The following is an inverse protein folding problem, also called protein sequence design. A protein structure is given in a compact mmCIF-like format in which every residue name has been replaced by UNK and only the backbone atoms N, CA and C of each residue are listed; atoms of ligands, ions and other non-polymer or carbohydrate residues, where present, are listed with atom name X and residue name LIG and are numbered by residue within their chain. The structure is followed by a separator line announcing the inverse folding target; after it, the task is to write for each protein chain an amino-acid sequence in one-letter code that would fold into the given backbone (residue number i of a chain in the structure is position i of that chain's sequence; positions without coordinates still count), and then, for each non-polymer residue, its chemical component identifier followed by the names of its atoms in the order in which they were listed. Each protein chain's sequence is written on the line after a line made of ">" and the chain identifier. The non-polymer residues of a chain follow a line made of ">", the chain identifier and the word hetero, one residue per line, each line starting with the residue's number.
data_IF_784622091545
#
_entry.id   IF_784622091545
#
_cell.length_a   1.000
_cell.length_b   1.000
_cell.length_c   1.000
_cell.angle_alpha   90.00
_cell.angle_beta   90.00
_cell.angle_gamma   90.00
#
_symmetry.space_group_name_H-M   'P 1'
#
loop_
_entity.id
_entity.type
_entity.pdbx_description
1 polymer ?
#
# COMPACT_ATOMS: atom_id res chain seq x y z
N UNK A 1 -33.28 0.47 6.83
CA UNK A 1 -33.07 1.34 7.91
C UNK A 1 -30.85 1.28 7.77
N UNK A 2 -30.29 2.18 7.86
CA UNK A 2 -28.97 1.69 7.17
C UNK A 2 -28.44 1.25 9.33
N UNK A 3 -27.08 0.76 8.58
CA UNK A 3 -26.21 0.14 9.63
C UNK A 3 -26.18 0.82 10.79
N UNK A 4 -25.37 2.10 9.98
CA UNK A 4 -24.89 3.13 10.60
C UNK A 4 -24.96 4.56 10.37
N UNK A 5 -25.38 4.84 9.17
CA UNK A 5 -25.39 6.16 8.27
C UNK A 5 -26.83 7.03 8.89
N UNK A 6 -27.49 6.25 9.68
CA UNK A 6 -29.09 6.72 9.66
C UNK A 6 -28.71 7.15 11.42
N UNK A 7 -27.58 7.05 12.20
CA UNK A 7 -27.61 7.16 13.64
C UNK A 7 -26.49 8.21 14.39
N UNK A 8 -26.46 9.77 13.50
CA UNK A 8 -25.46 10.22 14.04
C UNK A 8 -25.35 10.86 15.02
N UNK A 9 -26.05 10.16 15.97
CA UNK A 9 -26.42 10.80 17.70
C UNK A 9 -25.00 9.27 18.18
N UNK A 10 -24.90 8.61 17.57
CA UNK A 10 -23.76 7.80 18.15
C UNK A 10 -22.04 7.57 17.29
N UNK A 11 -22.28 8.49 16.34
CA UNK A 11 -20.94 8.51 15.32
C UNK A 11 -19.81 9.20 16.07
N UNK A 12 -19.80 10.22 17.21
CA UNK A 12 -18.81 10.24 17.51
C UNK A 12 -18.28 9.80 18.81
N UNK A 13 -18.98 8.72 19.79
CA UNK A 13 -18.63 8.03 20.48
C UNK A 13 -17.95 6.84 19.83
N UNK A 14 -18.65 6.40 18.34
CA UNK A 14 -17.96 5.20 17.71
C UNK A 14 -17.06 5.46 16.79
N UNK A 15 -16.56 6.90 16.69
CA UNK A 15 -15.31 7.42 16.28
C UNK A 15 -14.01 7.76 17.22
N UNK A 16 -13.97 7.78 18.47
CA UNK A 16 -13.55 7.68 19.81
C UNK A 16 -13.13 5.97 19.86
N UNK A 17 -14.09 5.52 19.78
CA UNK A 17 -13.25 3.96 20.25
C UNK A 17 -12.49 3.92 18.73
N UNK A 18 -13.07 4.03 17.77
CA UNK A 18 -12.48 3.23 16.58
C UNK A 18 -10.98 3.81 16.59
N UNK A 19 -11.09 5.05 17.30
CA UNK A 19 -9.58 6.21 17.57
C UNK A 19 -8.75 5.04 18.26
N UNK A 20 -9.27 5.06 19.24
CA UNK A 20 -8.34 4.25 20.44
C UNK A 20 -8.01 2.85 20.16
N UNK A 21 -8.78 1.96 19.22
CA UNK A 21 -8.73 0.86 18.69
C UNK A 21 -7.60 0.93 17.49
N UNK A 22 -7.40 2.26 16.78
CA UNK A 22 -6.19 2.40 15.66
C UNK A 22 -5.22 2.51 16.45
N UNK A 23 -5.20 3.66 17.53
CA UNK A 23 -4.08 4.06 18.08
C UNK A 23 -3.13 3.09 19.47
N UNK A 24 -4.14 2.03 19.98
CA UNK A 24 -3.41 0.65 20.21
C UNK A 24 -2.90 -0.14 19.55
N UNK A 25 -3.25 -0.39 18.12
CA UNK A 25 -2.63 -1.13 17.20
C UNK A 25 -1.34 -0.53 16.69
N UNK A 26 -1.37 0.98 16.39
CA UNK A 26 -0.28 1.51 16.13
C UNK A 26 1.07 1.28 17.03
N UNK A 27 0.54 1.91 18.10
CA UNK A 27 1.70 1.84 19.04
C UNK A 27 1.99 0.62 19.29
N UNK A 28 1.96 -0.55 19.67
CA UNK A 28 2.22 -1.57 19.36
C UNK A 28 2.98 -2.60 17.76
N UNK A 29 2.41 -1.95 16.89
CA UNK A 29 2.70 -2.61 15.86
C UNK A 29 4.25 -1.29 15.12
N UNK A 30 4.18 -0.52 15.20
CA UNK A 30 4.94 0.04 14.05
C UNK A 30 5.78 0.51 14.72
N UNK A 31 6.53 0.71 15.72
CA UNK A 31 7.68 0.96 16.69
C UNK A 31 8.41 0.21 16.60
N UNK A 32 7.90 -1.56 16.63
CA UNK A 32 8.69 -2.55 16.20
C UNK A 32 8.97 -3.06 14.86
N UNK A 33 8.24 -2.58 14.42
CA UNK A 33 8.46 -3.04 12.86
C UNK A 33 9.47 -2.21 12.42
N UNK A 34 9.22 -0.96 12.65
CA UNK A 34 10.52 0.04 11.98
C UNK A 34 11.58 0.19 12.97
N UNK A 35 11.73 -0.67 14.17
CA UNK A 35 12.93 -1.24 14.58
C UNK A 35 13.49 -2.42 13.79
N UNK A 36 12.70 -3.64 13.60
CA UNK A 36 12.96 -4.56 13.28
C UNK A 36 13.95 -4.19 12.04
N UNK A 37 12.80 -3.39 10.94
CA UNK A 37 13.47 -3.08 9.56
C UNK A 37 14.92 -2.43 9.71
N UNK A 38 14.93 -1.40 10.53
CA UNK A 38 16.16 -0.54 10.33
C UNK A 38 17.02 -1.43 10.66
N UNK A 39 17.19 -2.31 11.69
CA UNK A 39 18.36 -3.51 11.80
C UNK A 39 18.92 -4.53 10.36
N UNK A 40 17.86 -4.55 9.68
CA UNK A 40 17.90 -5.73 8.88
C UNK A 40 18.69 -4.58 7.73
N UNK A 41 18.46 -3.64 7.37
CA UNK A 41 18.57 -2.72 5.88
C UNK A 41 19.97 -2.05 6.33
N UNK A 42 20.21 -1.78 7.96
CA UNK A 42 21.51 -1.51 8.10
C UNK A 42 22.84 -2.76 8.01
N UNK A 43 22.49 -4.17 7.66
CA UNK A 43 22.92 -5.56 7.26
C UNK A 43 23.40 -5.02 5.50
N UNK A 44 21.97 -4.43 4.44
CA UNK A 44 22.12 -4.32 3.37
C UNK A 44 22.81 -3.30 3.67
N UNK A 45 22.82 -1.79 3.81
CA UNK A 45 23.60 -1.23 3.49
C UNK A 45 24.83 -1.13 3.69
N UNK A 46 25.70 -2.20 4.85
CA UNK A 46 26.60 -2.09 4.98
C UNK A 46 27.55 -3.26 3.27
N UNK A 47 26.76 -3.86 3.67
CA UNK A 47 27.51 -5.02 2.09
C UNK A 47 27.03 -4.30 1.00
N UNK A 48 26.18 -3.38 0.62
CA UNK A 48 26.11 -2.24 -0.53
C UNK A 48 27.29 -1.52 -0.67
N UNK A 49 27.43 -0.97 0.42
CA UNK A 49 28.85 0.20 0.51
C UNK A 49 30.11 -1.00 0.62
N UNK A 50 30.71 -2.26 1.05
CA UNK A 50 31.72 -3.10 0.71
C UNK A 50 31.49 -3.66 -0.85
N UNK A 51 30.65 -3.77 -1.65
CA UNK A 51 30.33 -4.12 -2.86
C UNK A 51 30.60 -2.53 -3.70
N UNK A 52 30.12 -1.45 -3.24
CA UNK A 52 30.05 -0.48 -4.03
C UNK A 52 32.23 0.16 -3.81
N UNK A 53 32.81 -0.42 -3.16
CA UNK A 53 34.20 0.12 -2.57
C UNK A 53 33.93 1.02 -1.54
N UNK A 54 33.09 1.18 -0.79
CA UNK A 54 32.57 2.30 -0.08
C UNK A 54 32.27 3.95 -0.65
N UNK A 55 31.14 3.43 -2.00
CA UNK A 55 30.89 4.37 -2.88
C UNK A 55 31.99 5.10 -3.70
N UNK A 56 33.38 4.43 -3.16
CA UNK A 56 34.55 5.13 -4.33
C UNK A 56 34.64 4.39 -5.53
N UNK A 57 34.26 3.20 -6.17
CA UNK A 57 34.18 2.54 -6.96
C UNK A 57 32.83 2.18 -7.95
N UNK A 58 31.82 3.03 -7.67
CA UNK A 58 30.44 2.92 -8.06
C UNK A 58 30.28 3.01 -9.68
N UNK A 59 29.88 1.19 -10.27
CA UNK A 59 30.21 1.66 -11.72
C UNK A 59 29.10 0.52 -12.40
N UNK A 60 28.85 1.13 -13.88
CA UNK A 60 28.01 0.02 -14.73
C UNK A 60 27.41 -1.48 -13.93
N UNK A 61 28.68 -1.72 -14.42
CA UNK A 61 28.47 -3.31 -14.01
C UNK A 61 28.40 -3.90 -12.50
N UNK A 62 28.84 -2.68 -11.71
CA UNK A 62 28.34 -3.40 -10.37
C UNK A 62 26.81 -3.36 -10.30
N UNK A 63 26.33 -2.11 -11.03
CA UNK A 63 25.03 -2.17 -11.00
C UNK A 63 24.35 -3.33 -11.55
N UNK A 64 24.86 -3.50 -12.60
CA UNK A 64 24.09 -4.65 -13.48
C UNK A 64 24.44 -6.19 -12.66
N UNK A 65 25.49 -6.22 -11.45
CA UNK A 65 25.34 -7.60 -10.81
C UNK A 65 24.82 -7.39 -9.51
N UNK A 66 24.72 -5.89 -9.29
CA UNK A 66 23.56 -6.07 -7.88
C UNK A 66 22.62 -5.18 -7.91
N UNK A 67 21.56 -5.30 -8.56
CA UNK A 67 20.56 -4.56 -8.94
C UNK A 67 20.14 -4.04 -8.07
N UNK A 68 19.91 -4.39 -6.98
CA UNK A 68 18.78 -4.64 -5.32
C UNK A 68 19.81 -3.70 -4.39
N UNK A 69 21.04 -3.13 -5.09
CA UNK A 69 21.53 -2.06 -3.96
C UNK A 69 20.64 -0.93 -4.40
N UNK A 70 20.54 -0.42 -5.84
CA UNK A 70 19.85 1.15 -6.52
C UNK A 70 19.15 1.30 -4.80
N UNK A 71 18.04 1.29 -4.47
CA UNK A 71 17.23 1.77 -3.19
C UNK A 71 18.52 2.76 -2.17
N UNK A 72 19.25 1.77 -1.87
CA UNK A 72 20.51 2.36 -1.09
C UNK A 72 21.20 3.23 -1.80
N UNK A 73 21.44 3.33 -2.63
CA UNK A 73 22.39 4.42 -3.41
C UNK A 73 21.44 5.85 -3.40
N UNK A 74 19.66 5.48 -3.53
CA UNK A 74 18.91 6.80 -3.71
C UNK A 74 18.70 7.22 -2.58
N UNK A 75 19.34 6.82 -1.54
CA UNK A 75 18.67 7.42 -0.07
C UNK A 75 20.45 7.40 0.39
N UNK A 76 21.46 7.09 -0.48
CA UNK A 76 22.89 7.76 0.26
C UNK A 76 23.23 9.03 -1.07
N UNK A 77 21.79 9.50 -1.38
CA UNK A 77 22.21 11.30 -1.98
C UNK A 77 21.62 12.45 -1.29
N UNK A 78 22.26 13.17 -1.04
CA UNK A 78 21.43 14.69 -0.73
C UNK A 78 20.76 15.33 -1.60
N UNK A 79 19.43 15.66 -1.48
CA UNK A 79 18.14 15.08 -0.58
C UNK A 79 18.63 13.44 -1.46
N UNK A 80 18.07 12.47 -0.30
CA UNK A 80 17.34 11.49 -0.58
C UNK A 80 16.65 11.46 -1.93
N UNK A 81 16.77 11.14 -3.01
CA UNK A 81 15.45 10.95 -4.07
C UNK A 81 15.02 9.64 -4.28
N UNK A 82 13.71 10.01 -4.36
CA UNK A 82 12.66 8.99 -5.06
C UNK A 82 12.57 8.76 -6.06
N UNK A 83 12.24 7.26 -6.05
CA UNK A 83 12.75 6.52 -7.28
C UNK A 83 12.32 7.53 -8.88
N UNK A 84 11.28 7.51 -8.85
CA UNK A 84 10.77 8.43 -10.22
C UNK A 84 11.11 9.86 -10.45
N UNK A 85 11.69 10.22 -9.66
CA UNK A 85 12.65 11.19 -9.37
C UNK A 85 13.96 11.01 -9.68
N UNK A 86 15.09 9.61 -9.89
CA UNK A 86 15.83 9.34 -10.02
C UNK A 86 15.44 8.86 -11.49
N UNK A 87 14.52 8.24 -12.12
CA UNK A 87 14.35 8.25 -13.63
C UNK A 87 14.16 9.56 -14.19
N UNK A 88 13.69 10.75 -13.96
CA UNK A 88 14.13 11.65 -14.61
C UNK A 88 14.78 12.56 -14.63
N UNK A 89 15.90 12.57 -13.59
CA UNK A 89 17.26 13.01 -13.19
C UNK A 89 18.18 12.51 -14.25
N UNK A 90 18.02 10.95 -14.37
CA UNK A 90 19.09 10.36 -14.91
C UNK A 90 18.35 10.28 -16.47
N UNK A 91 17.44 10.52 -16.88
CA UNK A 91 17.02 10.19 -18.22
C UNK A 91 16.83 8.60 -18.98
N UNK A 92 16.16 7.96 -18.10
CA UNK A 92 16.43 6.25 -18.02
C UNK A 92 15.21 5.83 -18.00
N UNK A 93 14.72 4.42 -18.56
CA UNK A 93 13.42 3.98 -19.01
C UNK A 93 12.85 3.48 -17.23
N UNK A 94 11.73 4.23 -17.06
CA UNK A 94 10.79 4.05 -15.57
C UNK A 94 11.25 2.25 -15.31
N UNK A 95 11.10 1.37 -16.39
CA UNK A 95 10.70 0.16 -16.24
C UNK A 95 12.04 -0.83 -15.56
N UNK A 96 13.29 0.25 -15.90
CA UNK A 96 14.69 -0.42 -15.58
C UNK A 96 14.87 -0.43 -14.41
N UNK A 97 14.35 0.70 -13.44
CA UNK A 97 14.46 0.95 -12.33
C UNK A 97 13.42 0.26 -11.18
N UNK A 98 12.42 0.17 -12.33
CA UNK A 98 11.33 -0.43 -11.49
C UNK A 98 11.77 -2.18 -11.04
N UNK A 99 11.79 -2.57 -12.25
CA UNK A 99 13.07 -3.81 -12.12
C UNK A 99 14.31 -4.33 -11.05
N UNK A 100 14.82 -3.08 -10.79
CA UNK A 100 16.01 -3.27 -10.30
C UNK A 100 15.33 -2.92 -8.85
N UNK A 101 14.79 -2.95 -8.33
CA UNK A 101 13.70 -2.26 -7.50
C UNK A 101 12.82 -3.25 -6.56
N UNK A 102 12.82 -4.42 -7.60
CA UNK A 102 11.59 -5.26 -7.23
C UNK A 102 11.74 -5.67 -5.88
N UNK A 103 11.33 -6.19 -5.34
CA UNK A 103 11.43 -6.76 -3.61
C UNK A 103 12.02 -8.22 -3.81
N UNK A 104 11.49 -8.63 -4.31
CA UNK A 104 11.07 -10.35 -4.91
C UNK A 104 12.38 -10.48 -5.48
N UNK A 105 12.56 -10.24 -6.43
CA UNK A 105 13.42 -10.48 -7.82
C UNK A 105 14.13 -9.04 -8.62
N UNK A 106 14.76 -8.49 -7.92
CA UNK A 106 15.52 -7.39 -8.33
C UNK A 106 16.26 -7.72 -9.08
N UNK A 107 16.42 -7.28 -10.55
CA UNK A 107 17.01 -7.36 -11.99
C UNK A 107 17.04 -6.32 -12.41
N UNK A 108 18.05 -6.30 -13.69
CA UNK A 108 18.00 -5.37 -15.18
C UNK A 108 17.26 -6.13 -15.99
N UNK A 109 16.98 -5.81 -16.88
CA UNK A 109 15.73 -6.02 -17.75
C UNK A 109 16.65 -6.53 -18.95
N UNK A 110 16.34 -8.26 -19.04
CA UNK A 110 16.60 -8.96 -19.67
C UNK A 110 16.22 -8.52 -21.26
N UNK A 111 15.59 -7.51 -22.05
CA UNK A 111 14.90 -7.09 -23.23
C UNK A 111 16.36 -6.15 -23.85
N UNK A 112 16.47 -5.59 -23.12
CA UNK A 112 17.51 -4.42 -23.48
C UNK A 112 18.70 -4.94 -23.79
N UNK A 113 18.99 -4.51 -25.31
CA UNK A 113 20.77 -4.61 -25.87
C UNK A 113 21.65 -3.90 -24.53
N UNK A 114 22.74 -4.86 -24.58
CA UNK A 114 23.99 -4.64 -23.62
C UNK A 114 24.49 -3.47 -23.65
N UNK A 115 24.88 -2.60 -24.58
CA UNK A 115 25.08 -1.64 -24.89
C UNK A 115 24.11 -0.39 -24.42
N UNK A 116 22.81 -0.61 -24.42
CA UNK A 116 21.92 0.37 -24.13
C UNK A 116 21.27 0.14 -22.82
N UNK A 117 21.54 -0.90 -22.11
CA UNK A 117 21.76 -0.93 -20.31
C UNK A 117 23.02 -0.70 -19.78
N UNK A 118 24.04 -0.86 -20.61
CA UNK A 118 25.37 -0.48 -19.66
C UNK A 118 25.34 1.71 -19.80
N UNK A 119 24.83 2.10 -20.78
CA UNK A 119 24.47 3.35 -21.10
C UNK A 119 23.41 4.06 -20.05
N UNK A 120 22.71 3.31 -20.13
CA UNK A 120 20.95 3.79 -19.02
C UNK A 120 21.62 3.29 -17.71
N UNK A 121 22.74 2.56 -17.04
CA UNK A 121 23.10 1.74 -15.96
C UNK A 121 23.98 3.42 -15.94
N UNK A 122 25.14 3.82 -17.30
CA UNK A 122 25.86 4.64 -16.72
C UNK A 122 25.23 5.90 -16.45
N UNK A 123 24.55 6.69 -16.62
CA UNK A 123 23.40 7.54 -16.28
C UNK A 123 23.15 7.56 -14.80
N UNK A 124 22.32 6.52 -14.59
CA UNK A 124 22.17 6.26 -13.48
C UNK A 124 23.29 6.70 -12.12
N UNK A 125 24.03 5.73 -12.85
CA UNK A 125 25.78 6.05 -11.55
C UNK A 125 26.29 7.86 -11.62
N UNK A 126 26.33 8.28 -12.77
CA UNK A 126 26.58 9.62 -12.69
C UNK A 126 25.59 10.35 -11.90
N UNK A 127 24.16 9.74 -11.96
CA UNK A 127 23.46 11.11 -11.32
C UNK A 127 23.75 10.63 -9.84
N UNK A 128 23.77 9.52 -9.25
CA UNK A 128 24.13 9.20 -7.75
C UNK A 128 25.41 9.85 -7.62
N UNK A 129 26.65 9.47 -8.30
CA UNK A 129 27.87 10.19 -8.03
C UNK A 129 27.89 11.15 -7.86
N UNK A 130 27.26 12.65 -8.58
CA UNK A 130 27.26 13.97 -8.34
C UNK A 130 25.96 14.22 -7.26
N UNK A 131 25.24 13.10 -6.44
CA UNK A 131 24.63 13.49 -5.48
C UNK A 131 24.60 13.25 -4.08
N UNK A 132 25.98 12.27 -3.99
CA UNK A 132 26.52 11.93 -3.39
C UNK A 132 26.21 12.14 -1.62
N UNK A 133 25.74 12.57 -0.79
CA UNK A 133 26.26 12.72 0.96
C UNK A 133 27.49 13.18 0.99
N UNK A 134 28.46 13.73 0.95
CA UNK A 134 29.55 14.00 1.62
C UNK A 134 29.41 14.27 2.97
N UNK A 135 28.76 14.77 3.89
CA UNK A 135 28.58 15.01 4.83
C UNK A 135 28.13 13.67 5.96
N UNK A 136 27.61 12.51 5.37
CA UNK A 136 27.51 10.93 5.76
C UNK A 136 28.78 10.07 5.19
N UNK A 137 29.11 10.45 4.21
CA UNK A 137 30.44 9.58 3.29
C UNK A 137 31.57 10.69 3.27
N UNK A 138 32.17 10.86 4.77
CA UNK A 138 33.28 12.00 4.37
C UNK A 138 34.54 11.79 3.93
N UNK A 139 34.74 10.20 3.84
CA UNK A 139 35.90 9.46 2.94
C UNK A 139 35.85 9.84 1.45
N UNK A 140 34.84 10.06 1.11
CA UNK A 140 35.01 10.58 -0.08
C UNK A 140 35.70 11.64 -0.73
N UNK A 141 35.38 12.81 0.04
CA UNK A 141 35.94 13.95 -0.47
C UNK A 141 37.47 14.16 -0.08
N UNK A 142 37.71 13.39 1.26
CA UNK A 142 39.14 12.64 1.63
C UNK A 142 39.92 12.08 0.95
N UNK A 143 39.48 11.00 -0.43
CA UNK A 143 39.59 10.28 -0.81
C UNK A 143 40.59 9.01 0.00
N UNK A 144 39.86 8.59 0.95
CA UNK A 144 40.28 7.57 2.00
C UNK A 144 39.32 6.47 1.89
N UNK A 145 39.99 5.38 2.60
CA UNK A 145 38.89 4.41 3.29
C UNK A 145 38.05 5.02 4.79
N UNK A 146 37.19 4.53 4.61
CA UNK A 146 36.54 4.60 6.31
C UNK A 146 37.03 3.66 6.89
N UNK A 147 36.90 4.69 8.34
CA UNK A 147 37.27 3.71 9.14
C UNK A 147 35.53 2.74 9.69
N UNK A 148 35.58 1.76 10.79
CA UNK A 148 34.56 0.83 11.04
C UNK A 148 33.46 1.74 11.33
N UNK A 149 33.63 2.84 12.38
CA UNK A 149 32.21 3.52 12.97
C UNK A 149 32.13 4.62 11.77
N UNK A 150 32.71 4.94 10.49
CA UNK A 150 31.97 5.59 9.60
C UNK A 150 30.99 4.97 8.82
N UNK A 151 31.30 3.87 8.53
CA UNK A 151 30.61 2.81 7.90
C UNK A 151 29.55 2.46 8.89
N UNK A 152 29.95 2.00 10.24
CA UNK A 152 28.63 1.97 11.04
C UNK A 152 27.72 2.97 11.41
N UNK A 153 28.13 4.35 11.32
CA UNK A 153 27.26 5.90 11.09
C UNK A 153 26.42 6.23 10.30
N UNK A 154 27.21 5.74 8.74
CA UNK A 154 26.45 6.02 7.32
C UNK A 154 25.74 4.58 7.03
N UNK A 155 25.73 3.75 7.42
CA UNK A 155 24.78 3.01 7.33
C UNK A 155 23.85 2.86 8.30
N UNK A 156 23.66 3.05 9.49
CA UNK A 156 22.54 3.36 10.07
C UNK A 156 21.61 4.48 9.64
N UNK A 157 22.75 5.91 9.08
CA UNK A 157 21.31 6.99 8.87
C UNK A 157 21.04 6.43 7.49
N UNK A 158 21.39 5.51 5.99
CA UNK A 158 21.00 5.03 4.83
C UNK A 158 20.12 3.95 5.50
N UNK A 159 19.74 3.54 6.44
CA UNK A 159 18.92 2.34 6.71
C UNK A 159 17.76 3.19 7.26
N UNK A 160 17.72 4.54 8.14
CA UNK A 160 17.15 4.86 8.99
C UNK A 160 16.08 5.94 7.81
N UNK A 161 16.94 6.50 6.60
CA UNK A 161 15.93 7.07 5.62
C UNK A 161 15.53 5.69 4.60
N UNK A 162 15.34 4.70 4.82
CA UNK A 162 15.07 3.40 4.12
C UNK A 162 14.11 3.21 4.72
N UNK A 163 13.90 3.35 5.90
CA UNK A 163 13.07 2.71 6.83
C UNK A 163 11.56 3.93 6.31
N UNK A 164 12.21 5.30 6.33
CA UNK A 164 10.90 6.23 6.81
C UNK A 164 10.18 5.91 5.22
N UNK A 165 11.00 5.83 3.99
CA UNK A 165 10.63 5.38 2.46
C UNK A 165 9.88 4.34 2.61
N UNK A 166 10.24 2.98 3.56
CA UNK A 166 9.17 1.79 3.64
C UNK A 166 8.14 1.77 4.69
N UNK A 167 8.03 2.55 5.72
CA UNK A 167 6.98 1.88 6.72
C UNK A 167 5.59 2.79 6.19
N UNK A 168 5.78 3.75 5.77
CA UNK A 168 4.14 3.90 5.65
C UNK A 168 3.34 2.77 4.64
N UNK A 169 4.23 2.40 3.65
CA UNK A 169 3.42 1.05 2.50
C UNK A 169 3.56 -0.07 3.58
N UNK A 170 4.57 -0.16 4.79
CA UNK A 170 4.36 -1.50 5.12
C UNK A 170 3.20 -1.48 6.38
N UNK A 171 3.35 -0.42 7.05
CA UNK A 171 2.09 -0.21 7.85
C UNK A 171 0.61 -0.24 7.15
N UNK A 172 0.63 0.33 5.91
CA UNK A 172 -1.07 0.42 5.29
C UNK A 172 -1.12 -1.38 5.05
N UNK A 173 -0.52 -2.17 4.79
CA UNK A 173 -0.43 -3.15 3.77
C UNK A 173 -1.17 -4.34 5.51
N UNK A 174 0.30 -4.16 6.69
CA UNK A 174 -0.45 -4.61 7.88
C UNK A 174 -1.87 -4.08 8.12
N UNK A 175 -2.26 -2.88 8.41
CA UNK A 175 -3.72 -2.42 8.23
C UNK A 175 -4.45 -3.19 7.37
N UNK A 176 -4.87 -3.61 6.29
CA UNK A 176 -5.45 -3.95 5.39
C UNK A 176 -5.04 -5.38 5.72
N UNK A 177 -4.31 -6.30 5.63
CA UNK A 177 -4.45 -7.84 5.72
C UNK A 177 -5.36 -7.87 7.40
N UNK A 178 -5.12 -7.00 8.45
CA UNK A 178 -5.52 -7.44 9.56
C UNK A 178 -7.19 -7.05 9.45
N UNK A 179 -7.52 -6.13 8.92
CA UNK A 179 -8.81 -6.04 8.86
C UNK A 179 -9.81 -7.29 7.66
N UNK A 180 -8.81 -7.49 7.34
CA UNK A 180 -9.39 -9.03 6.21
C UNK A 180 -9.55 -10.20 6.92
N UNK A 181 -8.36 -9.80 7.60
CA UNK A 181 -8.33 -11.07 8.92
C UNK A 181 -9.25 -11.32 9.98
N UNK A 182 -9.67 -9.79 10.16
CA UNK A 182 -10.88 -9.95 11.01
C UNK A 182 -12.00 -10.19 10.83
N UNK A 183 -12.62 -9.89 9.32
CA UNK A 183 -13.15 -9.82 8.43
C UNK A 183 -13.46 -11.58 8.16
N UNK A 184 -12.67 -12.09 8.25
CA UNK A 184 -12.13 -13.27 7.41
C UNK A 184 -12.97 -14.51 8.68
N UNK A 185 -12.10 -14.09 9.99
CA UNK A 185 -12.20 -14.67 11.64
C UNK A 185 -14.47 -14.79 12.00
N UNK A 186 -14.75 -13.28 10.98
CA UNK A 186 -16.00 -13.29 11.56
C UNK A 186 -16.89 -14.40 10.51
N UNK A 187 -16.38 -14.19 9.11
CA UNK A 187 -17.44 -14.83 8.87
C UNK A 187 -16.79 -16.55 8.47
N UNK A 188 -15.83 -17.01 8.99
CA UNK A 188 -15.95 -18.68 9.19
C UNK A 188 -16.61 -18.85 10.43
N UNK A 189 -16.83 -17.78 11.17
CA UNK A 189 -17.40 -18.26 12.28
C UNK A 189 -19.21 -18.49 12.22
N UNK A 190 -19.42 -17.72 11.33
CA UNK A 190 -21.05 -17.91 10.42
C UNK A 190 -20.96 -18.66 10.15
N UNK A 191 -20.02 -19.33 9.48
CA UNK A 191 -20.67 -20.63 8.56
C UNK A 191 -19.98 -20.44 7.05
N UNK A 192 -19.86 -19.49 6.40
CA UNK A 192 -19.25 -18.53 5.51
C UNK A 192 -17.87 -19.62 4.95
N UNK A 193 -18.18 -19.40 3.71
CA UNK A 193 -16.51 -20.52 3.39
C UNK A 193 -15.83 -19.10 1.85
N UNK A 194 -14.49 -18.85 2.32
CA UNK A 194 -13.77 -18.30 1.07
C UNK A 194 -13.42 -19.31 -0.18
N UNK A 195 -14.40 -18.05 -1.26
CA UNK A 195 -13.25 -18.52 -2.23
C UNK A 195 -11.99 -18.32 -2.23
N UNK A 196 -10.97 -19.09 -2.85
CA UNK A 196 -9.42 -18.49 -3.04
C UNK A 196 -9.28 -18.56 -4.64
N UNK A 197 -9.08 -17.39 -4.88
CA UNK A 197 -8.56 -17.08 -6.46
C UNK A 197 -9.22 -17.07 -7.73
N UNK A 198 -9.65 -16.34 -8.46
CA UNK A 198 -10.35 -15.87 -9.90
C UNK A 198 -11.71 -16.09 -10.05
N UNK A 199 -12.79 -16.50 -9.13
CA UNK A 199 -13.89 -16.16 -9.32
C UNK A 199 -14.49 -15.07 -9.48
N UNK A 200 -15.37 -14.85 -10.70
CA UNK A 200 -16.55 -13.71 -11.51
C UNK A 200 -17.23 -13.29 -10.24
N UNK A 201 -17.67 -12.34 -10.02
CA UNK A 201 -18.39 -11.96 -8.63
C UNK A 201 -20.08 -12.58 -8.61
N UNK A 202 -20.29 -13.14 -10.27
CA UNK A 202 -21.70 -14.00 -10.60
C UNK A 202 -22.08 -15.00 -10.54
N UNK A 203 -20.28 -15.71 -10.15
CA UNK A 203 -20.49 -17.30 -10.10
C UNK A 203 -20.18 -17.49 -8.29
N UNK A 204 -20.40 -16.78 -7.83
CA UNK A 204 -20.34 -17.04 -6.57
C UNK A 204 -21.53 -17.72 -5.58
N UNK A 205 -21.20 -19.07 -5.07
CA UNK A 205 -22.61 -19.98 -4.15
C UNK A 205 -22.89 -19.16 -3.16
N UNK A 206 -23.76 -18.69 -2.68
CA UNK A 206 -24.54 -18.58 -1.34
C UNK A 206 -24.06 -19.05 -0.34
N UNK A 207 -22.92 -18.40 0.72
CA UNK A 207 -22.36 -18.55 2.01
C UNK A 207 -21.19 -18.77 1.60
N UNK A 208 -20.91 -17.29 1.21
CA UNK A 208 -19.43 -17.46 0.48
C UNK A 208 -19.31 -16.07 0.34
N UNK A 209 -17.49 -15.92 0.38
CA UNK A 209 -17.21 -14.93 0.39
C UNK A 209 -15.36 -14.37 -0.32
N UNK A 210 -15.43 -13.56 -0.85
CA UNK A 210 -13.97 -13.62 -1.83
C UNK A 210 -13.20 -12.36 -1.48
N UNK A 211 -12.15 -12.00 -1.31
CA UNK A 211 -10.94 -11.19 -0.98
C UNK A 211 -10.30 -10.34 -2.55
N UNK A 212 -10.43 -9.03 -2.46
CA UNK A 212 -9.53 -8.81 -3.62
C UNK A 212 -10.23 -8.37 -5.15
N UNK A 213 -11.28 -9.03 -4.76
CA UNK A 213 -12.17 -9.58 -6.76
C UNK A 213 -12.16 -8.19 -7.41
N UNK A 214 -11.79 -7.94 -8.58
CA UNK A 214 -12.47 -7.11 -9.38
C UNK A 214 -13.94 -7.22 -9.93
N UNK A 215 -14.27 -6.31 -10.31
CA UNK A 215 -15.84 -6.06 -10.61
C UNK A 215 -15.99 -5.07 -11.54
N UNK A 216 -16.43 -5.77 -12.72
CA UNK A 216 -16.60 -5.06 -14.05
C UNK A 216 -17.58 -4.03 -13.64
N UNK A 217 -17.85 -2.48 -14.10
CA UNK A 217 -18.46 -1.72 -14.13
C UNK A 217 -18.58 -0.63 -15.22
N UNK A 218 -19.42 -0.28 -15.22
CA UNK A 218 -19.80 0.74 -16.66
C UNK A 218 -19.23 1.97 -16.04
N UNK A 219 -18.33 3.23 -16.90
CA UNK A 219 -17.14 3.91 -16.71
C UNK A 219 -18.47 5.28 -16.48
N UNK A 220 -19.51 5.20 -17.00
CA UNK A 220 -20.32 6.16 -16.71
C UNK A 220 -21.80 5.87 -17.57
N UNK A 221 -23.05 6.69 -17.01
CA UNK A 221 -24.39 5.88 -17.28
C UNK A 221 -25.05 5.30 -18.27
N UNK A 222 -24.50 6.16 -19.41
CA UNK A 222 -24.67 6.44 -21.09
C UNK A 222 -23.13 5.70 -21.79
N UNK A 223 -22.26 5.51 -20.82
CA UNK A 223 -20.87 4.54 -21.84
C UNK A 223 -21.20 3.32 -21.78
N UNK A 224 -20.68 2.35 -22.91
CA UNK A 224 -20.86 1.47 -23.30
C UNK A 224 -19.00 0.51 -22.58
N UNK A 225 -18.26 1.85 -22.47
CA UNK A 225 -17.14 1.56 -21.70
C UNK A 225 -16.82 1.13 -20.29
N UNK A 226 -16.43 -0.17 -20.02
CA UNK A 226 -16.24 -0.73 -18.80
C UNK A 226 -15.16 -0.70 -18.05
N UNK A 227 -14.94 -0.58 -16.74
CA UNK A 227 -13.89 -0.69 -16.20
C UNK A 227 -13.59 -1.61 -15.30
N UNK A 228 -12.45 -2.10 -14.63
CA UNK A 228 -12.69 -3.16 -13.30
C UNK A 228 -12.36 -1.74 -12.13
N UNK A 229 -13.20 -2.30 -11.61
CA UNK A 229 -13.11 -1.51 -9.85
C UNK A 229 -12.44 -2.94 -8.87
N UNK A 230 -11.35 -2.87 -7.73
CA UNK A 230 -10.97 -3.99 -6.76
C UNK A 230 -12.00 -3.33 -5.80
N UNK A 231 -12.56 -4.31 -5.61
CA UNK A 231 -13.18 -4.53 -4.42
C UNK A 231 -12.66 -5.24 -2.89
N UNK A 232 -12.54 -4.84 -1.72
CA UNK A 232 -11.46 -5.28 -0.76
C UNK A 232 -12.30 -6.63 -0.42
N UNK A 233 -13.68 -6.80 -0.36
CA UNK A 233 -14.84 -7.88 0.28
C UNK A 233 -15.99 -8.12 -0.44
N UNK A 234 -15.70 -9.37 -0.83
CA UNK A 234 -17.24 -9.93 -1.57
C UNK A 234 -17.85 -10.82 -0.69
N UNK A 235 -19.51 -10.59 -0.25
CA UNK A 235 -20.23 -11.69 0.36
C UNK A 235 -21.22 -12.03 -0.19
N UNK A 236 -21.26 -13.10 -0.63
CA UNK A 236 -22.73 -13.50 -0.91
C UNK A 236 -23.54 -14.24 0.57
N UNK A 237 -24.73 -13.40 0.66
CA UNK A 237 -25.53 -14.00 1.71
C UNK A 237 -25.64 -15.75 1.42
N UNK A 238 -26.17 -16.52 2.79
CA UNK A 238 -27.06 -17.35 3.28
C UNK A 238 -28.22 -17.52 2.23
N UNK A 239 -28.94 -16.82 2.23
CA UNK A 239 -30.06 -16.45 1.69
C UNK A 239 -30.35 -16.14 0.27
N UNK A 240 -29.14 -15.63 -0.23
CA UNK A 240 -29.08 -14.94 -1.75
C UNK A 240 -29.23 -16.42 -2.75
N UNK A 241 -29.32 -16.16 -4.39
CA UNK A 241 -29.07 -17.03 -5.22
C UNK A 241 -28.11 -17.32 -5.94
N UNK A 242 -27.63 -18.26 -6.87
CA UNK A 242 -26.55 -17.91 -7.08
C UNK A 242 -26.63 -17.09 -8.70
N UNK A 243 -25.90 -16.39 -8.71
CA UNK A 243 -26.44 -14.78 -9.61
C UNK A 243 -26.73 -13.23 -9.33
N UNK A 244 -27.29 -13.63 -7.71
CA UNK A 244 -27.22 -12.11 -7.40
C UNK A 244 -26.33 -11.15 -7.20
N UNK A 245 -26.83 -10.22 -6.84
CA UNK A 245 -25.08 -9.14 -6.81
C UNK A 245 -25.20 -9.33 -4.98
N UNK A 246 -23.64 -9.63 -4.90
CA UNK A 246 -23.19 -9.72 -3.68
C UNK A 246 -22.60 -8.23 -2.93
N UNK A 247 -22.95 -8.19 -1.46
CA UNK A 247 -22.63 -7.49 -0.66
C UNK A 247 -20.61 -7.29 -0.61
N UNK A 248 -20.63 -5.84 -1.12
CA UNK A 248 -19.65 -5.17 -1.69
C UNK A 248 -18.71 -4.34 -0.28
N UNK A 249 -17.72 -4.52 -0.05
CA UNK A 249 -16.99 -3.86 1.24
C UNK A 249 -15.80 -3.48 1.05
N UNK A 250 -15.73 -2.17 1.10
CA UNK A 250 -14.39 -1.61 1.00
C UNK A 250 -13.96 -1.47 2.57
N UNK A 251 -12.49 -2.12 2.90
CA UNK A 251 -11.35 -1.73 3.87
C UNK A 251 -10.87 -0.24 4.03
N UNK A 252 -11.34 0.39 5.10
CA UNK A 252 -10.76 1.76 5.32
C UNK A 252 -9.94 1.87 6.68
N UNK A 253 -8.89 2.58 6.57
CA UNK A 253 -8.28 2.46 7.76
C UNK A 253 -7.31 3.97 7.64
N UNK A 254 -7.27 5.00 9.03
CA UNK A 254 -7.06 6.01 9.28
C UNK A 254 -6.06 6.11 10.50
N UNK A 255 -4.74 6.89 10.20
CA UNK A 255 -4.12 7.27 11.29
C UNK A 255 -4.28 8.87 11.25
N UNK A 256 -5.21 9.82 10.94
CA UNK A 256 -5.13 11.06 11.19
C UNK A 256 -6.60 11.75 10.31
N UNK A 257 -7.15 13.08 10.60
CA UNK A 257 -8.13 12.96 9.74
C UNK A 257 -7.70 13.89 8.70
N UNK A 258 -6.06 14.33 8.40
CA UNK A 258 -6.30 15.14 6.93
C UNK A 258 -6.17 14.44 5.87
N UNK A 259 -6.37 13.26 5.97
CA UNK A 259 -5.93 12.32 4.51
C UNK A 259 -6.99 11.90 3.84
N UNK A 260 -8.08 11.57 5.21
CA UNK A 260 -9.46 11.16 5.19
C UNK A 260 -10.91 11.53 3.89
N UNK A 261 -10.20 13.07 3.81
CA UNK A 261 -11.14 13.83 2.94
C UNK A 261 -10.71 13.30 1.20
N UNK A 262 -9.60 13.32 1.07
CA UNK A 262 -9.15 12.73 -0.18
C UNK A 262 -9.84 11.29 -0.62
N UNK A 263 -10.00 10.71 0.02
CA UNK A 263 -10.80 9.00 -0.42
C UNK A 263 -12.07 9.14 -0.29
N UNK A 264 -12.61 10.36 0.19
CA UNK A 264 -13.96 10.01 -0.10
C UNK A 264 -14.91 10.51 -1.82
N UNK A 265 -14.02 10.58 -2.15
CA UNK A 265 -14.13 11.16 -3.99
C UNK A 265 -14.08 9.96 -4.47
N UNK A 266 -12.70 8.96 -3.87
CA UNK A 266 -13.10 7.48 -4.87
C UNK A 266 -14.09 7.20 -4.50
N UNK A 267 -14.74 6.61 -3.06
CA UNK A 267 -15.79 5.80 -3.06
C UNK A 267 -17.20 6.58 -3.33
N UNK A 268 -17.42 7.53 -3.53
CA UNK A 268 -18.42 8.38 -4.47
C UNK A 268 -18.47 8.00 -5.67
N UNK A 269 -17.25 7.66 -6.31
CA UNK A 269 -16.93 7.56 -7.55
C UNK A 269 -17.43 5.85 -7.79
N UNK A 270 -16.77 5.25 -6.97
CA UNK A 270 -17.34 3.42 -6.90
C UNK A 270 -18.61 3.17 -6.56
N UNK A 271 -19.39 3.93 -5.85
CA UNK A 271 -21.04 3.83 -5.85
C UNK A 271 -21.02 4.12 -6.49
N UNK A 272 -21.71 5.33 -7.31
CA UNK A 272 -22.09 6.06 -8.46
C UNK A 272 -21.96 4.77 -9.93
N UNK A 273 -20.15 4.46 -10.21
CA UNK A 273 -20.41 3.30 -11.20
C UNK A 273 -21.11 2.21 -10.74
N UNK A 274 -21.12 1.64 -9.75
CA UNK A 274 -21.98 0.44 -9.11
C UNK A 274 -23.36 0.56 -9.51
N UNK A 275 -23.63 1.99 -9.51
CA UNK A 275 -25.20 2.27 -9.34
C UNK A 275 -25.84 2.50 -11.05
N UNK A 276 -24.89 2.71 -11.80
CA UNK A 276 -24.87 3.05 -12.84
C UNK A 276 -25.10 1.72 -13.37
N UNK A 277 -23.97 0.54 -13.08
CA UNK A 277 -24.34 -0.99 -13.49
C UNK A 277 -25.45 -1.58 -12.96
N UNK A 278 -25.53 -1.67 -11.70
CA UNK A 278 -26.65 -2.54 -10.75
C UNK A 278 -27.20 -2.02 -10.70
N UNK A 279 -27.68 -0.89 -11.01
CA UNK A 279 -28.88 -0.53 -10.24
C UNK A 279 -29.00 0.05 -8.81
N UNK A 280 -29.85 0.77 -8.19
CA UNK A 280 -29.89 1.72 -7.33
C UNK A 280 -30.29 0.87 -5.83
N UNK A 281 -30.06 -1.04 -5.61
CA UNK A 281 -30.14 -2.11 -4.60
C UNK A 281 -28.86 -2.21 -4.67
N UNK A 282 -27.29 -2.00 -5.15
CA UNK A 282 -26.38 -2.00 -4.65
C UNK A 282 -25.65 -1.93 -3.14
N UNK A 283 -25.52 -3.07 -2.56
CA UNK A 283 -24.97 -2.92 -1.30
C UNK A 283 -23.35 -2.49 -1.19
N UNK A 284 -22.97 -1.62 -1.26
CA UNK A 284 -21.61 -0.63 -0.99
C UNK A 284 -20.97 -0.28 0.17
N UNK A 285 -20.77 -0.78 1.34
CA UNK A 285 -20.33 -0.51 2.48
C UNK A 285 -19.05 -0.53 2.43
N UNK A 286 -18.48 0.52 3.87
CA UNK A 286 -17.24 0.79 4.37
C UNK A 286 -16.86 0.11 5.29
N UNK A 287 -15.72 -0.71 5.54
CA UNK A 287 -14.68 -1.29 7.41
C UNK A 287 -14.18 -0.42 7.50
N UNK A 288 -14.64 0.64 8.66
CA UNK A 288 -13.78 1.30 9.02
C UNK A 288 -12.90 1.45 10.45
N UNK A 289 -11.73 1.91 10.65
CA UNK A 289 -11.24 2.17 11.93
C UNK A 289 -10.23 2.93 11.54
N UNK A 290 -9.90 3.76 13.13
CA UNK A 290 -8.81 5.03 12.80
C UNK A 290 -10.46 6.03 13.01
N UNK A 291 -9.33 7.27 12.54
CA UNK A 291 -9.90 8.56 11.98
C UNK A 291 -10.67 9.17 11.05
N UNK A 292 -12.34 8.90 11.52
CA UNK A 292 -13.24 9.24 10.31
C UNK A 292 -14.20 9.77 11.33
N UNK A 293 -14.19 10.79 11.53
CA UNK A 293 -15.02 12.02 11.75
C UNK A 293 -16.39 12.11 11.40
N UNK A 294 -17.40 12.63 12.03
CA UNK A 294 -18.76 13.00 11.62
C UNK A 294 -19.06 13.82 10.26
N UNK A 295 -17.98 15.13 10.34
CA UNK A 295 -18.03 15.26 8.67
C UNK A 295 -17.43 14.58 7.07
N UNK A 296 -17.20 13.63 7.56
CA UNK A 296 -16.80 12.73 6.80
C UNK A 296 -17.72 11.40 6.19
N UNK A 297 -18.10 11.31 7.79
CA UNK A 297 -19.38 10.21 7.67
C UNK A 297 -20.88 10.23 7.44
N UNK A 298 -20.93 12.13 7.77
CA UNK A 298 -22.40 12.58 6.96
C UNK A 298 -21.79 12.44 5.74
N UNK A 299 -20.73 12.73 4.83
CA UNK A 299 -20.72 12.45 3.28
C UNK A 299 -21.04 11.41 2.73
N UNK A 300 -20.63 9.93 3.42
CA UNK A 300 -20.55 9.09 2.73
C UNK A 300 -21.59 8.56 3.34
N UNK A 301 -22.73 9.26 4.23
CA UNK A 301 -24.01 8.95 4.05
C UNK A 301 -25.04 9.70 2.91
N UNK A 302 -24.46 11.44 2.72
CA UNK A 302 -25.59 11.78 1.72
C UNK A 302 -25.03 10.72 -0.05
N UNK A 303 -23.94 10.01 0.22
CA UNK A 303 -23.41 9.32 -1.16
C UNK A 303 -24.51 8.27 -1.01
N UNK A 304 -25.13 7.68 0.35
CA UNK A 304 -25.62 6.23 0.13
C UNK A 304 -25.04 5.24 0.82
N UNK A 305 -23.52 5.63 0.78
CA UNK A 305 -22.63 4.67 1.91
C UNK A 305 -23.20 4.60 2.88
N UNK A 306 -23.13 3.33 3.49
CA UNK A 306 -23.18 2.90 4.83
C UNK A 306 -21.91 2.60 5.34
N UNK A 307 -21.45 2.12 6.63
CA UNK A 307 -20.13 1.34 7.32
C UNK A 307 -20.47 0.76 8.28
N UNK A 308 -19.47 -0.45 8.81
CA UNK A 308 -19.78 -0.88 9.51
C UNK A 308 -18.25 -0.60 9.88
N UNK A 309 -18.20 -0.52 11.72
CA UNK A 309 -16.64 -0.57 12.25
C UNK A 309 -16.25 -1.65 13.11
N UNK A 310 -14.80 -1.50 12.99
CA UNK A 310 -14.36 -2.69 12.97
C UNK A 310 -14.00 -3.09 14.26
N UNK A 311 -14.16 -2.01 15.45
CA UNK A 311 -14.53 -2.69 16.72
C UNK A 311 -16.07 -2.82 17.27
N UNK A 312 -17.03 -2.79 16.05
CA UNK A 312 -18.23 -3.71 16.14
C UNK A 312 -18.63 -4.19 15.24
N UNK A 313 -17.72 -5.11 14.73
CA UNK A 313 -18.21 -5.91 13.54
C UNK A 313 -19.35 -6.50 13.43
N UNK A 314 -19.91 -7.28 14.54
CA UNK A 314 -21.44 -7.47 14.52
C UNK A 314 -22.32 -6.98 14.20
N UNK A 315 -21.92 -5.81 13.63
CA UNK A 315 -23.15 -5.16 12.83
C UNK A 315 -23.65 -5.52 11.42
N UNK A 316 -22.25 -6.61 10.63
CA UNK A 316 -22.53 -7.09 9.87
C UNK A 316 -23.79 -7.95 9.46
N UNK A 317 -24.09 -8.51 10.91
CA UNK A 317 -25.61 -9.14 10.78
C UNK A 317 -26.94 -8.74 10.36
N UNK A 318 -26.63 -6.77 10.13
CA UNK A 318 -27.66 -6.57 9.81
C UNK A 318 -27.74 -6.04 8.34
N UNK A 319 -26.89 -6.98 7.47
CA UNK A 319 -26.46 -7.61 6.21
C UNK A 319 -27.18 -8.57 5.64
N UNK A 320 -27.73 -9.41 6.80
CA UNK A 320 -28.37 -10.81 6.29
C UNK A 320 -27.33 -11.49 6.28
N UNK A 321 -26.08 -11.54 6.70
CA UNK A 321 -24.67 -12.07 7.10
C UNK A 321 -25.08 -13.20 8.19
#
# INVERSE_FOLDING_TARGET
>A
MGINRDKPDYWKKDTAASIDMYNEWFMNFAPKTFRETRVSKSASVESALRVTGYLQHLSPDILKSHPEILPILRMSTCPPIARDRLVGLAGVRKSLVQNMEDTENPRVSPRMSEKTLKDELGKIVNTICRMIDSDVFVWIDEKREPDEVEVARSATIVADRLCGALSDPIIRNAQEKRQLKVISQYLDSKGYTEYKNGVKFDEMEPGTYSFRTNVQVKVSADSEQVANIPVDVLINPEGAKKGDLPIMIECKSAGDFANVNKRRKEEATKMQQLKNTFGENVVFDLFLCGYFDSAYLGYEAAEGIDWIWEHRISDMDLLGI
#
